data_IF_878943711569
#
_entry.id   IF_878943711569
#
_cell.length_a   1.000
_cell.length_b   1.000
_cell.length_c   1.000
_cell.angle_alpha   90.00
_cell.angle_beta   90.00
_cell.angle_gamma   90.00
#
_symmetry.space_group_name_H-M   'P 1'
#
loop_
_entity.id
_entity.type
_entity.pdbx_description
1 polymer ?
#
# COMPACT_ATOMS: atom_id res chain seq x y z
N UNK A 1 -35.93 -25.28 14.38
CA UNK A 1 -34.09 -25.41 13.34
C UNK A 1 -33.77 -24.23 12.37
N UNK A 2 -32.78 -23.94 13.69
CA UNK A 2 -31.89 -22.43 13.40
C UNK A 2 -31.01 -23.20 11.67
N UNK A 3 -30.68 -22.92 11.19
CA UNK A 3 -29.98 -22.91 10.21
C UNK A 3 -28.53 -21.98 10.66
N UNK A 4 -27.67 -22.56 11.18
CA UNK A 4 -26.26 -22.34 11.65
C UNK A 4 -25.87 -22.37 10.22
N UNK A 5 -25.50 -20.82 9.13
CA UNK A 5 -24.63 -20.68 8.34
C UNK A 5 -23.19 -20.55 8.67
N UNK A 6 -22.16 -21.35 8.11
CA UNK A 6 -21.15 -21.18 7.94
C UNK A 6 -20.55 -20.23 7.01
N UNK A 7 -19.94 -18.74 7.79
CA UNK A 7 -19.60 -17.69 6.40
C UNK A 7 -17.95 -17.84 6.48
N UNK A 8 -17.46 -18.18 4.96
CA UNK A 8 -16.10 -18.38 4.97
C UNK A 8 -15.41 -17.54 3.77
N UNK A 9 -14.41 -16.83 4.12
CA UNK A 9 -13.76 -16.46 3.13
C UNK A 9 -12.50 -16.31 3.31
N UNK A 10 -11.90 -16.70 1.46
CA UNK A 10 -10.58 -17.28 1.62
C UNK A 10 -10.02 -15.68 0.96
N UNK A 11 -9.11 -14.81 1.61
CA UNK A 11 -8.19 -13.67 1.12
C UNK A 11 -6.99 -14.40 0.47
N UNK A 12 -6.75 -13.97 -0.36
CA UNK A 12 -5.64 -14.26 -1.49
C UNK A 12 -4.84 -13.19 -1.87
N UNK A 13 -3.59 -13.35 -1.12
CA UNK A 13 -2.71 -12.13 -1.07
C UNK A 13 -1.30 -12.48 -1.94
N UNK A 14 -0.69 -11.65 -2.65
CA UNK A 14 0.72 -11.43 -3.25
C UNK A 14 1.67 -11.55 -2.12
N UNK A 15 1.70 -10.43 -1.29
CA UNK A 15 1.87 -9.98 0.49
C UNK A 15 1.58 -9.89 1.10
N UNK A 16 1.77 -10.37 2.19
CA UNK A 16 0.59 -9.95 3.73
C UNK A 16 1.80 -9.86 4.73
N UNK A 17 2.05 -8.20 5.39
CA UNK A 17 2.62 -8.26 6.64
C UNK A 17 1.74 -7.78 7.62
N UNK A 18 1.93 -8.35 8.98
CA UNK A 18 1.51 -7.10 10.20
C UNK A 18 2.10 -5.87 9.98
N UNK A 19 0.75 -5.26 10.62
CA UNK A 19 1.12 -3.56 10.40
C UNK A 19 2.60 -3.43 11.44
N UNK A 20 2.49 -3.68 12.80
CA UNK A 20 3.77 -3.86 13.29
C UNK A 20 5.36 -4.18 13.23
N UNK A 21 5.19 -4.77 11.67
CA UNK A 21 6.98 -5.28 11.15
C UNK A 21 6.83 -3.97 10.06
N UNK A 22 5.89 -3.05 10.41
CA UNK A 22 6.28 -2.34 8.89
C UNK A 22 6.82 -0.84 10.02
N UNK A 23 7.81 -0.46 9.48
CA UNK A 23 8.91 0.87 9.54
C UNK A 23 8.12 2.22 9.39
N UNK A 24 7.20 3.27 9.75
CA UNK A 24 6.56 4.22 9.49
C UNK A 24 7.47 5.39 8.91
N UNK A 25 8.88 5.51 9.94
CA UNK A 25 9.53 6.20 8.93
C UNK A 25 10.20 6.18 7.16
N UNK A 26 10.57 4.67 7.28
CA UNK A 26 10.90 3.64 5.89
C UNK A 26 9.47 4.36 4.78
N UNK A 27 8.08 4.30 5.10
CA UNK A 27 6.67 4.58 4.53
C UNK A 27 6.75 6.15 4.24
N UNK A 28 7.26 6.85 4.95
CA UNK A 28 7.06 8.24 4.96
C UNK A 28 8.53 8.96 4.11
N UNK A 29 9.82 7.76 3.92
CA UNK A 29 10.73 8.28 3.33
C UNK A 29 10.81 7.92 1.72
N UNK A 30 9.79 6.52 1.51
CA UNK A 30 9.64 6.04 0.20
C UNK A 30 8.41 6.93 -0.24
N UNK A 31 7.47 7.40 0.58
CA UNK A 31 5.89 8.82 -0.31
C UNK A 31 6.95 9.55 -1.09
N UNK A 32 7.84 10.20 0.20
CA UNK A 32 8.75 11.11 -0.15
C UNK A 32 9.62 11.33 -1.85
N UNK A 33 10.46 10.02 -1.66
CA UNK A 33 10.87 9.27 -2.93
C UNK A 33 10.11 9.47 -3.86
N UNK A 34 8.96 8.76 -3.81
CA UNK A 34 8.14 8.38 -4.85
C UNK A 34 7.11 9.67 -5.58
N UNK A 35 7.37 10.49 -4.44
CA UNK A 35 6.58 12.09 -5.29
C UNK A 35 7.81 12.73 -6.12
N UNK A 36 9.21 12.64 -5.34
CA UNK A 36 10.29 13.07 -6.22
C UNK A 36 10.27 12.46 -7.52
N UNK A 37 10.04 11.00 -7.72
CA UNK A 37 10.20 10.87 -8.97
C UNK A 37 8.88 10.87 -10.12
N UNK A 38 8.06 10.82 -9.24
CA UNK A 38 6.86 11.34 -10.77
C UNK A 38 7.23 12.48 -11.12
N UNK A 39 7.62 14.25 -9.76
CA UNK A 39 7.76 15.14 -10.79
C UNK A 39 8.96 14.95 -11.32
N UNK A 40 10.31 14.31 -11.34
CA UNK A 40 11.09 14.30 -12.63
C UNK A 40 10.52 13.14 -13.59
N UNK A 41 9.79 12.39 -13.63
CA UNK A 41 9.40 11.37 -14.61
C UNK A 41 9.03 12.14 -16.11
N UNK A 42 9.66 11.05 -16.89
CA UNK A 42 9.03 12.13 -18.37
C UNK A 42 8.29 11.20 -19.48
N UNK A 43 8.60 9.53 -19.35
CA UNK A 43 7.60 9.33 -20.10
C UNK A 43 6.14 8.72 -19.12
N UNK A 44 5.48 7.87 -20.11
CA UNK A 44 4.41 8.02 -19.16
C UNK A 44 4.39 6.13 -18.19
N UNK A 45 5.25 5.75 -18.69
CA UNK A 45 5.13 4.24 -18.08
C UNK A 45 5.95 4.94 -16.37
N UNK A 46 6.64 5.78 -16.56
CA UNK A 46 7.78 6.11 -15.60
C UNK A 46 6.86 6.92 -14.44
N UNK A 47 5.56 7.96 -14.91
CA UNK A 47 4.90 8.44 -14.15
C UNK A 47 3.77 7.64 -13.46
N UNK A 48 3.70 6.84 -14.57
CA UNK A 48 2.77 5.04 -13.66
C UNK A 48 2.84 4.59 -12.94
N UNK A 49 4.17 4.06 -12.94
CA UNK A 49 5.32 3.52 -11.70
C UNK A 49 5.40 4.36 -10.59
N UNK A 50 5.63 5.67 -10.61
CA UNK A 50 5.47 6.55 -9.77
C UNK A 50 4.64 6.91 -8.70
N UNK A 51 3.50 7.17 -9.58
CA UNK A 51 2.22 6.86 -9.32
C UNK A 51 1.81 5.81 -8.20
N UNK A 52 1.81 4.49 -8.61
CA UNK A 52 1.90 3.58 -8.08
C UNK A 52 2.48 2.98 -6.92
N UNK A 53 4.12 3.51 -6.72
CA UNK A 53 4.65 3.99 -5.28
C UNK A 53 3.92 5.23 -4.42
N UNK A 54 3.59 6.09 -5.08
CA UNK A 54 2.72 7.14 -3.88
C UNK A 54 1.40 6.44 -3.46
N UNK A 55 0.64 5.66 -4.23
CA UNK A 55 -0.93 5.12 -3.98
C UNK A 55 -0.17 3.92 -2.87
N UNK A 56 0.52 3.04 -2.96
CA UNK A 56 1.37 2.16 -1.58
C UNK A 56 1.61 2.97 -0.65
N UNK A 57 2.47 4.02 -0.57
CA UNK A 57 2.78 4.46 0.73
C UNK A 57 1.54 5.63 1.23
N UNK A 58 0.91 6.05 0.31
CA UNK A 58 -0.11 6.76 1.27
C UNK A 58 -1.21 5.89 1.68
N UNK A 59 -1.46 5.09 0.74
CA UNK A 59 -2.49 3.42 1.26
C UNK A 59 -1.30 3.35 3.15
N UNK A 60 -0.22 2.85 3.16
CA UNK A 60 0.44 2.58 4.51
C UNK A 60 0.62 3.41 5.22
N UNK A 61 0.67 4.93 5.24
CA UNK A 61 1.00 6.02 6.07
C UNK A 61 -0.18 5.96 6.76
N UNK A 62 -1.50 6.06 5.62
CA UNK A 62 -3.46 5.87 6.22
C UNK A 62 -3.25 4.60 7.58
N UNK A 63 -3.09 3.36 7.20
CA UNK A 63 -3.34 2.15 8.16
C UNK A 63 -1.94 2.63 9.44
N UNK A 64 -0.76 2.90 8.95
CA UNK A 64 -0.31 3.21 10.23
C UNK A 64 -0.32 4.15 11.50
N UNK A 65 -1.29 5.73 10.67
CA UNK A 65 -1.67 6.65 11.47
C UNK A 65 -3.28 6.75 12.24
N UNK A 66 -4.09 5.60 11.73
CA UNK A 66 -5.42 5.49 12.51
C UNK A 66 -6.39 6.44 11.80
#
# INVERSE_FOLDING_TARGET
MSSLHNSFADVIAVEAAPLDRIDANLVQKGLVEFTQKLSSATTELEKAEAQIGIDVHSALNSALTG
#
